data_IF_883495433426
#
_entry.id   IF_883495433426
#
_cell.length_a   1.000
_cell.length_b   1.000
_cell.length_c   1.000
_cell.angle_alpha   90.00
_cell.angle_beta   90.00
_cell.angle_gamma   90.00
#
_symmetry.space_group_name_H-M   'P 1'
#
loop_
_entity.id
_entity.type
_entity.pdbx_description
1 polymer ?
#
# COMPACT_ATOMS: atom_id res chain seq x y z
N UNK A 1 -4.23 0.77 -27.86
CA UNK A 1 -3.81 2.20 -28.62
C UNK A 1 -4.94 3.29 -28.66
N UNK A 2 -6.12 3.03 -28.35
CA UNK A 2 -7.20 3.97 -28.06
C UNK A 2 -7.44 4.13 -26.97
N UNK A 3 -6.96 3.27 -25.77
CA UNK A 3 -7.33 3.86 -24.53
C UNK A 3 -7.37 5.03 -24.38
N UNK A 4 -6.23 5.91 -24.99
CA UNK A 4 -5.51 7.22 -24.88
C UNK A 4 -6.29 8.61 -25.44
N UNK A 5 -7.18 8.27 -26.84
CA UNK A 5 -7.71 8.90 -27.37
C UNK A 5 -8.83 10.00 -26.66
N UNK A 6 -9.89 9.17 -25.81
CA UNK A 6 -11.34 9.28 -25.43
C UNK A 6 -10.66 10.46 -24.34
N UNK A 7 -10.94 12.29 -24.57
CA UNK A 7 -10.56 13.24 -23.81
C UNK A 7 -9.66 14.06 -24.14
N UNK A 8 -8.72 13.23 -24.74
CA UNK A 8 -7.75 14.67 -25.74
C UNK A 8 -8.06 15.11 -27.29
N UNK A 9 -7.33 16.09 -27.41
CA UNK A 9 -7.59 16.39 -29.10
C UNK A 9 -6.76 15.57 -29.21
N UNK A 10 -7.09 14.95 -31.15
CA UNK A 10 -6.21 14.61 -31.79
C UNK A 10 -5.10 15.38 -32.53
N UNK A 11 -4.07 15.12 -30.77
CA UNK A 11 -2.61 15.34 -31.71
C UNK A 11 -2.14 15.56 -33.47
N UNK A 12 -2.22 16.49 -33.44
CA UNK A 12 -1.68 16.41 -35.26
C UNK A 12 -0.27 15.85 -34.93
N UNK A 13 0.03 15.00 -35.82
CA UNK A 13 1.15 14.33 -35.65
C UNK A 13 2.46 15.90 -35.79
N UNK A 14 3.42 15.07 -34.73
CA UNK A 14 4.65 16.34 -35.09
C UNK A 14 5.00 16.67 -36.56
N UNK A 15 5.22 17.64 -37.12
CA UNK A 15 5.42 17.82 -38.57
C UNK A 15 6.81 18.15 -38.72
N UNK A 16 7.62 18.23 -37.24
CA UNK A 16 9.18 18.27 -37.80
C UNK A 16 10.21 17.66 -36.95
N UNK A 17 10.97 17.05 -37.03
CA UNK A 17 12.25 16.64 -35.67
C UNK A 17 12.53 17.06 -34.81
N UNK A 18 12.07 18.67 -34.70
CA UNK A 18 12.51 19.41 -33.66
C UNK A 18 11.05 19.83 -32.96
N UNK A 19 9.78 19.50 -33.54
CA UNK A 19 8.64 18.95 -32.89
C UNK A 19 8.14 18.38 -32.30
N UNK A 20 8.84 17.01 -32.68
CA UNK A 20 9.08 15.69 -31.98
C UNK A 20 10.49 15.22 -30.60
N UNK A 21 11.29 16.18 -30.77
CA UNK A 21 12.25 16.78 -30.01
C UNK A 21 11.43 17.21 -28.95
N UNK A 22 11.36 18.03 -29.09
CA UNK A 22 10.26 19.50 -28.38
C UNK A 22 9.35 18.79 -27.01
N UNK A 23 8.49 17.86 -27.89
CA UNK A 23 7.67 16.78 -27.39
C UNK A 23 8.31 16.04 -26.41
N UNK A 24 9.15 15.33 -27.23
CA UNK A 24 10.27 14.20 -26.08
C UNK A 24 10.95 14.86 -25.21
N UNK A 25 11.23 16.14 -25.29
CA UNK A 25 11.67 17.19 -23.34
C UNK A 25 10.77 17.27 -23.00
N UNK A 26 9.71 17.61 -23.18
CA UNK A 26 8.40 17.88 -22.19
C UNK A 26 7.76 16.62 -21.58
N UNK A 27 8.47 15.65 -21.93
CA UNK A 27 8.17 13.98 -21.52
C UNK A 27 9.23 13.27 -20.18
N UNK A 28 10.29 14.15 -20.56
CA UNK A 28 11.27 14.00 -19.35
C UNK A 28 11.18 13.95 -18.01
N UNK A 29 11.28 12.87 -17.05
CA UNK A 29 11.27 13.39 -15.66
C UNK A 29 12.42 14.84 -15.49
N UNK A 30 11.67 15.02 -14.45
CA UNK A 30 12.21 16.15 -13.68
C UNK A 30 13.45 15.54 -12.86
N UNK A 31 14.56 16.67 -13.58
CA UNK A 31 16.21 16.50 -13.32
C UNK A 31 17.26 15.68 -14.08
N UNK A 32 16.41 15.46 -14.99
CA UNK A 32 17.26 13.95 -16.12
C UNK A 32 17.00 12.77 -15.19
N UNK A 33 16.99 11.58 -15.96
CA UNK A 33 17.44 10.39 -15.77
C UNK A 33 15.97 9.46 -15.15
N UNK A 34 15.91 8.59 -15.00
CA UNK A 34 14.58 7.37 -15.05
C UNK A 34 13.78 7.80 -13.61
N UNK A 35 12.67 8.30 -13.08
CA UNK A 35 11.88 7.91 -12.42
C UNK A 35 12.24 6.71 -11.64
N UNK A 36 11.93 6.84 -10.15
CA UNK A 36 12.27 5.73 -9.46
C UNK A 36 10.96 4.95 -9.81
N UNK A 37 10.93 3.42 -10.40
CA UNK A 37 9.39 2.41 -10.28
C UNK A 37 9.09 1.87 -9.05
N UNK A 38 7.48 1.81 -8.88
CA UNK A 38 7.40 0.91 -7.56
C UNK A 38 6.60 0.02 -8.71
N UNK A 39 6.10 -1.02 -7.77
CA UNK A 39 5.86 -2.51 -8.55
C UNK A 39 4.93 -3.49 -6.61
N UNK A 40 3.53 -3.14 -7.35
CA UNK A 40 2.75 -3.70 -6.38
C UNK A 40 2.41 -5.44 -6.63
N UNK A 41 2.58 -5.95 -4.83
CA UNK A 41 2.23 -7.04 -5.25
C UNK A 41 0.93 -7.35 -4.04
N UNK A 42 -0.31 -8.15 -4.00
CA UNK A 42 -1.25 -8.51 -3.66
C UNK A 42 -1.39 -9.91 -2.80
N UNK A 43 -1.18 -10.65 -4.03
CA UNK A 43 -1.22 -12.19 -3.29
C UNK A 43 -0.04 -13.10 -2.79
N UNK A 44 -0.25 -13.60 -2.33
CA UNK A 44 0.73 -14.73 -1.56
C UNK A 44 1.85 -15.19 -2.34
N UNK A 45 2.19 -15.36 -3.61
CA UNK A 45 3.26 -15.61 -4.53
C UNK A 45 3.07 -15.01 -5.38
N UNK A 46 3.25 -13.51 -5.38
CA UNK A 46 2.76 -12.20 -6.13
C UNK A 46 4.31 -12.49 -7.24
N UNK A 47 4.01 -12.45 -8.72
CA UNK A 47 5.27 -12.72 -9.54
C UNK A 47 5.90 -11.03 -9.75
N UNK A 48 5.04 -10.19 -9.16
CA UNK A 48 5.59 -8.79 -9.72
C UNK A 48 6.64 -8.33 -8.12
N UNK A 49 6.77 -8.95 -7.32
CA UNK A 49 7.52 -9.17 -5.94
C UNK A 49 9.05 -9.62 -6.66
N UNK A 50 9.08 -10.49 -7.62
CA UNK A 50 9.81 -10.97 -8.47
C UNK A 50 10.68 -10.20 -9.38
N UNK A 51 9.90 -9.99 -10.21
CA UNK A 51 9.87 -8.60 -11.33
C UNK A 51 10.69 -7.61 -10.40
N UNK A 52 9.94 -6.88 -9.54
CA UNK A 52 10.53 -5.72 -8.56
C UNK A 52 12.13 -5.98 -8.44
N UNK A 53 12.02 -7.35 -7.44
CA UNK A 53 13.67 -7.04 -7.28
C UNK A 53 14.87 -7.88 -8.09
N UNK A 54 14.16 -8.33 -9.57
CA UNK A 54 15.23 -8.69 -10.95
C UNK A 54 15.97 -6.87 -11.29
N UNK A 55 14.69 -6.03 -11.24
CA UNK A 55 14.95 -4.75 -11.74
C UNK A 55 15.36 -3.48 -10.85
N UNK A 56 15.55 -3.67 -9.59
CA UNK A 56 15.56 -3.48 -8.47
C UNK A 56 14.65 -2.41 -8.53
N UNK A 57 13.25 -2.07 -8.82
CA UNK A 57 12.44 -0.83 -8.67
C UNK A 57 11.85 -1.22 -6.59
N UNK A 58 11.18 -0.29 -6.41
CA UNK A 58 10.77 -0.45 -5.41
C UNK A 58 9.02 -1.04 -4.97
N UNK A 59 9.62 -2.56 -3.92
CA UNK A 59 8.51 -3.74 -3.77
C UNK A 59 7.35 -2.78 -3.05
N UNK A 60 6.24 -2.90 -3.39
CA UNK A 60 5.12 -2.39 -2.53
C UNK A 60 4.28 -4.05 -2.05
N UNK A 61 3.67 -3.66 -0.79
CA UNK A 61 2.38 -4.82 -0.85
C UNK A 61 1.32 -3.98 -0.73
N UNK A 62 0.64 -4.49 -0.96
CA UNK A 62 -1.10 -3.87 -0.69
C UNK A 62 -1.72 -5.19 -0.50
N UNK A 63 -2.52 -4.40 0.86
CA UNK A 63 -3.61 -5.45 1.67
C UNK A 63 -3.51 -6.63 1.94
N UNK A 64 -1.85 -6.73 2.37
CA UNK A 64 -1.03 -7.98 2.39
C UNK A 64 -1.50 -8.49 3.72
N UNK A 65 -1.66 -9.48 4.10
CA UNK A 65 -1.40 -10.67 5.73
C UNK A 65 -0.07 -10.20 6.21
N UNK A 66 0.42 -10.75 7.17
CA UNK A 66 1.33 -10.95 7.78
C UNK A 66 2.31 -12.05 6.85
N UNK A 67 1.57 -13.43 6.68
CA UNK A 67 2.38 -14.30 6.12
C UNK A 67 3.08 -13.79 4.65
N UNK A 68 1.79 -13.52 3.53
CA UNK A 68 2.31 -12.55 2.65
C UNK A 68 3.36 -11.36 2.51
N UNK A 69 3.20 -10.40 3.62
CA UNK A 69 4.43 -9.37 3.64
C UNK A 69 5.97 -10.42 3.81
N UNK A 70 6.04 -11.41 4.32
CA UNK A 70 7.38 -12.13 4.87
C UNK A 70 7.36 -12.77 3.24
N UNK A 71 6.61 -13.09 2.54
CA UNK A 71 6.99 -13.93 1.37
C UNK A 71 7.66 -12.91 0.11
N UNK A 72 6.65 -12.22 0.16
CA UNK A 72 6.49 -10.53 -0.55
C UNK A 72 8.36 -9.97 -0.70
N UNK A 73 8.76 -9.65 0.81
CA UNK A 73 10.04 -9.47 0.68
C UNK A 73 11.38 -10.47 0.41
N UNK A 74 10.93 -12.13 1.19
CA UNK A 74 11.29 -13.07 0.84
C UNK A 74 11.97 -13.53 -0.40
N UNK A 75 10.94 -13.33 -1.47
CA UNK A 75 10.68 -12.97 -2.56
C UNK A 75 11.61 -11.98 -3.91
N UNK A 76 11.09 -11.06 -3.41
CA UNK A 76 11.99 -9.38 -3.41
C UNK A 76 13.44 -9.69 -3.54
N UNK A 77 13.71 -9.98 -2.13
CA UNK A 77 15.13 -9.91 -1.83
C UNK A 77 16.25 -11.07 -2.48
N UNK A 78 15.67 -12.47 -2.82
CA UNK A 78 15.90 -13.66 -3.71
C UNK A 78 16.38 -12.77 -4.78
N UNK A 79 15.80 -12.52 -5.52
CA UNK A 79 15.62 -11.77 -7.05
C UNK A 79 16.48 -11.09 -7.13
N UNK A 80 16.27 -9.97 -6.54
CA UNK A 80 17.17 -8.58 -5.80
C UNK A 80 18.81 -9.09 -5.73
N UNK A 81 18.79 -10.10 -4.92
CA UNK A 81 20.49 -10.43 -4.99
C UNK A 81 21.12 -11.17 -5.87
N UNK A 82 19.97 -11.90 -6.82
CA UNK A 82 20.16 -12.78 -7.88
C UNK A 82 21.10 -11.68 -9.02
N UNK A 83 20.27 -10.77 -8.94
CA UNK A 83 20.59 -9.44 -10.36
C UNK A 83 21.69 -8.71 -9.90
N UNK A 84 22.67 -8.86 -8.36
CA UNK A 84 23.56 -8.48 -8.40
C UNK A 84 23.32 -7.56 -7.65
N UNK A 85 21.95 -6.71 -6.80
CA UNK A 85 21.46 -6.20 -6.08
C UNK A 85 21.98 -6.12 -4.55
N UNK A 86 21.86 -4.89 -3.98
CA UNK A 86 21.85 -5.75 -2.40
C UNK A 86 20.30 -4.88 -1.53
N UNK A 87 19.52 -6.18 -0.95
CA UNK A 87 18.06 -5.58 -0.78
C UNK A 87 18.49 -4.51 0.23
N UNK A 88 17.34 -3.38 0.05
CA UNK A 88 17.43 -2.45 1.17
C UNK A 88 15.58 -2.37 1.93
N UNK A 89 15.96 -3.46 2.88
CA UNK A 89 14.19 -3.07 4.00
C UNK A 89 13.16 -1.77 3.81
N UNK A 90 14.38 -0.50 4.36
CA UNK A 90 13.90 0.88 4.10
C UNK A 90 12.79 1.13 2.67
N UNK A 91 13.26 0.54 1.27
CA UNK A 91 12.77 0.91 -0.28
C UNK A 91 11.38 -0.28 0.10
N UNK A 92 11.26 -1.11 1.01
CA UNK A 92 9.86 -2.45 0.75
C UNK A 92 8.66 -0.94 1.28
N UNK A 93 7.78 -0.39 0.47
CA UNK A 93 6.60 -0.24 0.96
C UNK A 93 5.51 -1.07 1.25
N UNK A 94 4.68 -0.60 2.21
CA UNK A 94 3.15 -1.67 2.42
C UNK A 94 2.21 -0.71 2.36
N UNK A 95 1.09 -0.65 1.79
CA UNK A 95 0.02 -0.17 1.36
C UNK A 95 -1.28 -0.77 2.61
N UNK A 96 -1.71 0.05 3.24
CA UNK A 96 -2.87 -0.43 4.47
C UNK A 96 -4.50 0.29 4.26
N UNK A 97 -5.04 0.16 4.78
CA UNK A 97 -6.02 0.83 5.16
C UNK A 97 -6.17 1.25 6.78
N UNK A 98 -5.57 2.40 6.46
CA UNK A 98 -5.49 2.87 8.36
C UNK A 98 -6.76 3.83 8.76
N UNK A 99 -7.07 3.82 9.61
CA UNK A 99 -8.15 4.64 10.37
C UNK A 99 -8.02 5.29 11.76
N UNK A 100 -7.74 6.48 12.14
CA UNK A 100 -7.85 6.65 13.65
C UNK A 100 -8.55 7.56 13.75
N UNK A 101 -8.96 7.56 15.10
CA UNK A 101 -10.14 8.21 15.89
C UNK A 101 -9.89 8.45 17.02
N UNK A 102 -10.35 9.04 18.20
CA UNK A 102 -10.14 9.96 19.68
C UNK A 102 -9.89 7.68 19.89
N UNK A 103 -11.60 7.28 19.80
CA UNK A 103 -11.39 5.86 20.84
C UNK A 103 -11.85 4.64 19.87
N UNK A 104 -11.18 3.49 19.91
CA UNK A 104 -11.63 2.10 19.12
C UNK A 104 -12.66 2.20 18.35
N UNK A 105 -13.61 2.25 19.29
CA UNK A 105 -15.57 2.26 18.64
C UNK A 105 -15.80 3.43 17.98
N UNK A 106 -15.30 4.54 18.00
CA UNK A 106 -16.00 5.34 17.14
C UNK A 106 -14.86 5.50 15.49
N UNK A 107 -13.53 4.74 15.66
CA UNK A 107 -12.36 4.46 14.46
C UNK A 107 -13.62 3.60 13.87
N UNK A 108 -13.69 2.30 14.39
CA UNK A 108 -15.03 1.73 14.00
C UNK A 108 -15.98 1.85 13.03
N UNK A 109 -16.58 2.50 14.37
CA UNK A 109 -17.73 2.92 13.45
C UNK A 109 -17.72 3.65 12.33
N UNK A 110 -17.09 5.27 12.29
CA UNK A 110 -16.80 5.25 10.81
C UNK A 110 -16.05 4.80 9.71
N UNK A 111 -14.80 3.97 10.27
CA UNK A 111 -14.81 3.14 8.91
C UNK A 111 -16.22 2.06 8.35
N UNK A 112 -17.15 1.38 9.20
CA UNK A 112 -18.20 0.84 8.70
C UNK A 112 -18.99 1.44 8.59
N UNK A 113 -19.65 2.85 8.58
CA UNK A 113 -20.73 3.52 8.42
C UNK A 113 -20.71 4.66 7.09
N UNK A 114 -18.90 4.84 7.06
CA UNK A 114 -18.02 5.94 6.00
C UNK A 114 -17.63 4.97 4.59
N UNK A 115 -17.18 6.34 3.83
CA UNK A 115 -16.83 5.82 2.76
C UNK A 115 -15.94 4.59 2.68
N UNK A 116 -14.79 4.39 3.26
CA UNK A 116 -14.07 3.37 3.38
C UNK A 116 -15.14 2.48 3.44
N UNK A 117 -16.21 1.91 4.38
CA UNK A 117 -16.76 0.72 4.57
C UNK A 117 -17.61 0.18 3.44
N UNK A 118 -18.77 1.70 2.42
CA UNK A 118 -18.98 1.53 1.49
C UNK A 118 -18.23 1.20 0.04
N UNK A 119 -17.24 1.98 -0.01
CA UNK A 119 -16.30 0.70 -1.51
C UNK A 119 -15.80 -0.50 -1.20
N UNK A 120 -15.38 -0.90 0.36
CA UNK A 120 -15.39 -1.85 0.40
C UNK A 120 -16.61 -2.97 -0.07
N UNK A 121 -17.73 -2.95 1.08
CA UNK A 121 -18.56 -3.53 0.81
C UNK A 121 -19.46 -4.01 -0.82
N UNK A 122 -19.15 -2.43 -1.16
CA UNK A 122 -19.74 -2.55 -2.24
C UNK A 122 -18.93 -2.60 -3.94
N UNK A 123 -17.63 -2.55 -3.32
CA UNK A 123 -16.61 -2.80 -4.69
C UNK A 123 -15.71 -3.94 -4.26
N UNK A 124 -14.70 -3.32 -3.35
CA UNK A 124 -13.47 -4.10 -3.06
C UNK A 124 -13.75 -5.64 -2.68
N UNK A 125 -14.69 -6.13 -1.86
CA UNK A 125 -14.92 -7.44 -1.23
C UNK A 125 -15.92 -8.09 -1.92
N UNK A 126 -16.94 -7.75 -3.15
CA UNK A 126 -17.08 -8.80 -4.38
C UNK A 126 -16.24 -8.70 -5.14
N UNK A 127 -15.30 -8.03 -5.55
CA UNK A 127 -14.22 -8.47 -6.68
C UNK A 127 -13.00 -9.27 -5.95
N UNK A 128 -13.07 -9.33 -4.53
CA UNK A 128 -11.81 -10.07 -4.42
C UNK A 128 -12.28 -11.36 -3.83
N UNK A 129 -13.50 -11.45 -3.59
CA UNK A 129 -14.12 -13.12 -3.74
C UNK A 129 -14.28 -13.70 -4.93
N UNK A 130 -14.63 -12.62 -6.16
CA UNK A 130 -14.46 -13.04 -7.25
C UNK A 130 -12.92 -14.05 -8.04
N UNK A 131 -11.92 -12.98 -7.31
CA UNK A 131 -10.28 -14.18 -7.78
C UNK A 131 -9.81 -14.82 -7.05
N UNK A 132 -10.37 -14.67 -5.70
CA UNK A 132 -9.93 -15.79 -4.68
C UNK A 132 -8.93 -14.79 -3.59
N UNK A 133 -9.40 -13.26 -3.53
CA UNK A 133 -8.30 -12.89 -2.91
C UNK A 133 -8.65 -12.75 -1.45
N UNK A 134 -9.57 -13.28 -1.32
CA UNK A 134 -10.30 -13.13 -0.07
C UNK A 134 -9.67 -14.45 0.80
N UNK A 135 -9.40 -15.55 0.06
CA UNK A 135 -8.99 -16.94 0.73
C UNK A 135 -7.50 -16.68 1.44
N UNK A 136 -6.92 -15.34 1.21
CA UNK A 136 -5.58 -15.41 1.94
C UNK A 136 -5.60 -14.93 3.41
N UNK A 137 -6.56 -13.97 3.40
CA UNK A 137 -7.16 -13.59 5.00
C UNK A 137 -7.97 -14.35 5.63
N UNK A 138 -8.43 -15.36 5.35
CA UNK A 138 -9.39 -16.28 5.81
C UNK A 138 -8.52 -17.11 6.36
N UNK A 139 -7.93 -17.88 5.47
CA UNK A 139 -6.83 -18.84 5.87
C UNK A 139 -5.90 -18.60 7.27
N UNK A 140 -5.54 -17.25 7.28
CA UNK A 140 -4.27 -16.69 8.25
C UNK A 140 -5.32 -16.89 9.37
N UNK A 141 -6.76 -16.16 9.45
CA UNK A 141 -7.68 -16.80 10.55
C UNK A 141 -8.27 -17.93 10.93
N UNK A 142 -8.42 -18.91 10.11
CA UNK A 142 -8.87 -20.74 10.55
C UNK A 142 -10.48 -20.58 9.79
N UNK A 143 -11.37 -18.98 8.85
CA UNK A 143 -12.18 -19.45 9.04
C UNK A 143 -13.15 -19.15 7.41
N UNK A 144 -13.98 -19.38 7.23
CA UNK A 144 -14.18 -19.59 5.61
C UNK A 144 -14.07 -18.68 4.73
N UNK A 145 -13.71 -18.04 4.08
CA UNK A 145 -13.34 -16.79 3.06
C UNK A 145 -14.60 -16.28 2.65
N UNK A 146 -16.25 -16.95 3.04
CA UNK A 146 -17.08 -16.39 2.60
C UNK A 146 -17.48 -15.85 3.88
N UNK A 147 -17.13 -16.37 5.25
CA UNK A 147 -17.30 -15.56 6.11
C UNK A 147 -16.63 -13.99 6.60
N UNK A 148 -15.24 -14.08 5.46
CA UNK A 148 -14.56 -12.76 5.73
C UNK A 148 -15.69 -11.46 5.10
N UNK A 149 -16.24 -10.88 5.48
CA UNK A 149 -16.71 -10.10 5.82
C UNK A 149 -15.96 -8.64 6.14
N UNK A 150 -16.79 -7.14 5.65
CA UNK A 150 -16.22 -6.18 6.16
C UNK A 150 -15.57 -5.87 7.58
N UNK A 151 -16.48 -6.65 8.23
CA UNK A 151 -16.26 -6.45 9.89
C UNK A 151 -14.76 -6.93 10.34
N UNK A 152 -14.92 -8.26 9.76
CA UNK A 152 -13.47 -9.15 9.66
C UNK A 152 -12.32 -8.36 9.32
N UNK A 153 -12.21 -7.99 8.21
CA UNK A 153 -11.59 -6.92 7.82
C UNK A 153 -10.60 -5.64 8.55
N UNK A 154 -12.20 -5.35 9.44
CA UNK A 154 -11.67 -4.05 9.75
C UNK A 154 -11.13 -4.48 11.53
N UNK A 155 -11.57 -5.29 12.24
CA UNK A 155 -11.36 -5.93 13.06
C UNK A 155 -10.04 -6.97 13.15
N UNK A 156 -9.60 -7.73 12.14
CA UNK A 156 -8.43 -8.35 11.70
C UNK A 156 -7.40 -8.06 10.88
N UNK A 157 -7.46 -7.25 9.68
CA UNK A 157 -6.36 -7.06 8.61
C UNK A 157 -5.95 -5.23 8.71
N UNK A 158 -7.23 -4.65 8.67
CA UNK A 158 -7.12 -3.06 8.75
C UNK A 158 -6.79 -2.47 10.11
N UNK A 159 -6.13 -1.72 9.76
CA UNK A 159 -5.29 -0.40 10.99
C UNK A 159 -5.93 0.39 11.32
N UNK A 160 -6.81 -0.03 12.15
CA UNK A 160 -8.33 0.91 12.80
C UNK A 160 -7.96 0.71 13.94
N UNK A 161 -8.51 2.19 14.84
CA UNK A 161 -8.63 2.47 16.14
C UNK A 161 -8.13 3.66 16.63
N UNK A 162 -8.46 3.81 18.29
CA UNK A 162 -7.41 4.79 18.19
C UNK A 162 -5.83 4.93 18.86
N UNK A 163 -5.07 6.08 18.70
CA UNK A 163 -4.00 6.20 18.96
C UNK A 163 -3.05 5.24 19.19
N UNK A 164 -3.48 4.60 20.58
CA UNK A 164 -2.58 3.25 21.57
C UNK A 164 -3.12 2.10 20.39
N UNK A 165 -4.07 1.91 20.43
CA UNK A 165 -4.81 0.77 19.13
C UNK A 165 -3.62 0.29 18.11
N UNK A 166 -4.04 1.53 17.37
CA UNK A 166 -2.67 1.70 16.35
C UNK A 166 -1.41 1.86 16.05
N UNK A 167 -0.68 2.34 17.35
CA UNK A 167 0.63 2.16 17.42
C UNK A 167 0.50 0.74 18.00
N UNK A 168 -0.18 0.20 18.51
CA UNK A 168 0.25 -1.23 19.12
C UNK A 168 0.07 -2.65 17.73
N UNK A 169 -0.49 -1.97 17.31
CA UNK A 169 -1.30 -2.65 15.47
C UNK A 169 0.48 -2.63 14.95
N UNK A 170 1.07 -1.43 14.51
CA UNK A 170 1.75 -1.33 13.68
C UNK A 170 3.55 -1.83 14.36
N UNK A 171 3.40 -1.66 15.76
CA UNK A 171 4.64 -2.03 15.85
C UNK A 171 4.43 -3.77 16.03
N UNK A 172 3.42 -4.59 16.33
CA UNK A 172 2.98 -5.78 16.18
C UNK A 172 3.05 -6.45 15.05
N UNK A 173 2.56 -5.60 13.77
CA UNK A 173 3.33 -5.95 12.47
C UNK A 173 4.71 -6.07 11.80
N UNK A 174 5.32 -4.48 12.30
CA UNK A 174 6.51 -4.53 12.26
C UNK A 174 7.78 -5.43 12.98
N UNK A 175 6.99 -6.04 14.12
CA UNK A 175 8.22 -7.13 14.59
C UNK A 175 7.56 -8.48 13.73
N UNK A 176 6.54 -8.74 13.21
CA UNK A 176 6.18 -9.99 12.73
C UNK A 176 6.95 -9.82 11.43
N UNK A 177 7.02 -8.86 10.71
CA UNK A 177 7.32 -8.93 9.10
C UNK A 177 8.66 -8.40 8.99
N UNK A 178 9.72 -8.20 10.18
CA UNK A 178 10.61 -7.50 9.82
C UNK A 178 10.34 -6.02 9.18
N UNK A 179 9.75 -5.11 9.79
CA UNK A 179 9.40 -4.35 9.50
C UNK A 179 9.44 -3.86 7.48
N UNK A 180 9.15 -2.36 7.49
CA UNK A 180 9.09 -1.93 6.20
C UNK A 180 9.47 -0.20 6.17
N UNK A 181 10.03 0.57 5.41
CA UNK A 181 10.55 1.62 5.30
C UNK A 181 9.06 2.75 5.20
N UNK A 182 8.25 2.23 4.37
CA UNK A 182 7.36 3.35 4.25
C UNK A 182 5.63 2.89 4.29
N UNK A 183 4.86 3.06 4.86
CA UNK A 183 3.23 3.09 5.63
C UNK A 183 3.14 3.98 4.38
N UNK A 184 2.32 3.64 3.27
CA UNK A 184 1.13 3.89 2.43
C UNK A 184 -0.48 3.97 3.62
N UNK A 185 -0.46 5.12 3.76
CA UNK A 185 -2.32 5.36 4.19
C UNK A 185 -3.52 5.50 2.33
N UNK A 186 -3.91 4.45 2.72
CA UNK A 186 -4.96 4.03 1.48
C UNK A 186 -5.99 5.58 1.39
N UNK A 187 -6.16 6.58 0.76
CA UNK A 187 -7.34 7.48 0.70
C UNK A 187 -8.40 6.80 0.04
N UNK A 188 -9.81 7.05 0.72
CA UNK A 188 -11.50 6.94 0.29
C UNK A 188 -11.71 8.66 -0.09
N UNK A 189 -12.70 8.59 -0.80
CA UNK A 189 -13.88 9.59 -0.97
C UNK A 189 -14.50 10.11 -0.13
N UNK A 190 -14.15 11.44 1.03
CA UNK A 190 -14.39 11.83 1.74
C UNK A 190 -15.40 13.22 1.07
N UNK A 191 -15.45 13.19 -0.11
CA UNK A 191 -15.73 14.80 -0.14
C UNK A 191 -17.04 15.13 0.43
N UNK A 192 -17.79 14.32 0.77
CA UNK A 192 -19.02 15.62 1.34
C UNK A 192 -18.86 15.80 2.73
N UNK A 193 -17.56 15.07 3.42
CA UNK A 193 -17.27 15.66 4.66
C UNK A 193 -16.02 15.46 4.87
N UNK A 194 -14.96 15.71 4.81
CA UNK A 194 -13.51 15.53 4.80
C UNK A 194 -13.39 15.35 6.18
N UNK A 195 -13.85 16.21 7.45
CA UNK A 195 -13.32 15.83 8.37
C UNK A 195 -12.95 14.97 9.28
N UNK A 196 -13.64 13.68 9.53
CA UNK A 196 -13.26 12.59 10.06
C UNK A 196 -12.00 12.12 9.44
N UNK A 197 -12.03 12.44 7.78
CA UNK A 197 -10.65 11.84 7.30
C UNK A 197 -9.23 12.43 7.74
N UNK A 198 -9.25 13.77 8.00
CA UNK A 198 -8.28 15.05 8.19
C UNK A 198 -8.00 14.66 9.65
N UNK A 199 -8.83 14.56 10.43
CA UNK A 199 -8.80 14.17 12.23
C UNK A 199 -8.10 13.17 11.96
N UNK A 200 -8.55 12.19 11.43
CA UNK A 200 -7.46 10.62 11.72
C UNK A 200 -6.11 10.86 10.88
N UNK A 201 -5.84 11.75 9.61
CA UNK A 201 -4.58 12.19 9.56
C UNK A 201 -3.84 12.41 10.59
N UNK A 202 -4.51 13.62 11.30
CA UNK A 202 -3.94 14.33 12.16
C UNK A 202 -3.35 13.84 13.55
N UNK A 203 -4.13 12.78 14.06
CA UNK A 203 -4.07 11.90 14.98
C UNK A 203 -2.87 10.98 14.36
N UNK A 204 -3.01 10.74 13.43
CA UNK A 204 -2.12 9.53 12.54
C UNK A 204 -0.41 10.51 12.75
N UNK A 205 -0.32 11.43 12.68
CA UNK A 205 0.78 12.56 12.36
C UNK A 205 1.33 12.78 13.66
N UNK A 206 0.29 12.70 15.03
CA UNK A 206 0.48 13.65 16.10
C UNK A 206 0.89 12.72 17.13
N UNK A 207 -0.25 11.75 17.06
CA UNK A 207 -0.09 10.89 18.25
C UNK A 207 0.33 9.64 18.22
N UNK A 208 0.42 8.96 16.51
CA UNK A 208 0.56 7.33 16.14
C UNK A 208 2.44 7.96 15.72
N UNK A 209 2.19 8.33 14.54
CA UNK A 209 3.83 8.43 14.03
C UNK A 209 5.10 8.10 15.20
N UNK A 210 4.92 9.12 16.22
CA UNK A 210 6.23 9.37 16.62
C UNK A 210 6.20 8.17 17.97
N UNK A 211 5.35 7.64 17.90
CA UNK A 211 5.78 6.17 19.06
C UNK A 211 5.57 5.07 18.19
N UNK A 212 5.24 4.94 16.86
CA UNK A 212 5.92 3.17 15.90
C UNK A 212 6.87 2.91 16.29
N UNK A 213 7.71 2.03 17.06
CA UNK A 213 8.92 1.77 17.07
C UNK A 213 9.36 1.26 16.11
N UNK A 214 10.58 1.75 14.89
CA UNK A 214 11.75 0.67 14.12
C UNK A 214 12.02 -0.31 14.67
N UNK A 215 11.98 -1.59 13.88
CA UNK A 215 13.07 -2.61 14.30
C UNK A 215 14.02 -2.21 14.53
N UNK A 216 14.89 -2.84 15.44
CA UNK A 216 16.86 -2.64 15.70
C UNK A 216 18.01 -2.51 14.16
N UNK A 217 16.90 -3.89 13.64
CA UNK A 217 18.11 -3.86 12.41
C UNK A 217 17.63 -2.81 11.11
N UNK A 218 16.31 -1.96 11.20
CA UNK A 218 16.51 -0.95 10.68
C UNK A 218 16.96 0.16 11.22
N UNK A 219 16.71 0.56 12.77
CA UNK A 219 17.25 1.63 13.03
C UNK A 219 18.54 1.88 13.56
N UNK A 220 19.38 0.29 12.84
CA UNK A 220 21.20 0.19 12.67
C UNK A 220 21.51 1.11 11.28
N UNK A 221 20.67 0.97 10.61
CA UNK A 221 20.63 1.56 8.99
C UNK A 221 20.50 3.21 8.62
N UNK A 222 19.70 3.70 9.48
CA UNK A 222 19.47 5.47 9.46
C UNK A 222 20.62 6.11 10.33
N UNK A 223 21.41 5.19 11.10
CA UNK A 223 22.99 5.64 11.49
C UNK A 223 23.74 6.07 10.73
N UNK A 224 23.65 5.59 9.93
CA UNK A 224 25.30 5.30 8.81
C UNK A 224 25.30 6.44 7.33
#
# INVERSE_FOLDING_TARGET
>A
RQFWSAGFPEEEPAQTEEDEQHMLANYAPYGGGFPEFAVTGFSYNSPSMKLAGERNFKPVSIFSGIDALKKHWETYSEANIKAGFTPDRQRHAVSQTVFCADTDAEAKRLVMEGPIGYCFERYLIPIWRRFGMMDGFAKDAGIDPLDADLEFLVDNVFVVGSPDTIVDKLNTLFAKCGGWGTLQVEAHDYYDDPSPWFNSLELLAKEVAPRVKLPEAMAAGLKS
#
